data_IF_442297820945
#
_entry.id   IF_442297820945
#
_cell.length_a   1.000
_cell.length_b   1.000
_cell.length_c   1.000
_cell.angle_alpha   90.00
_cell.angle_beta   90.00
_cell.angle_gamma   90.00
#
_symmetry.space_group_name_H-M   'P 1'
#
loop_
_entity.id
_entity.type
_entity.pdbx_description
1 polymer ?
#
# COMPACT_ATOMS: atom_id res chain seq x y z
N UNK A 1 13.75 9.58 6.27
CA UNK A 1 13.66 10.24 4.65
C UNK A 1 12.87 10.12 3.67
N UNK A 2 12.61 10.90 2.91
CA UNK A 2 11.03 10.81 2.05
C UNK A 2 11.64 9.93 1.10
N UNK A 3 10.04 9.82 0.67
CA UNK A 3 9.60 8.25 -0.30
C UNK A 3 10.54 8.89 -1.82
N UNK A 4 11.09 8.57 -2.05
CA UNK A 4 11.56 8.76 -3.54
C UNK A 4 10.75 8.00 -5.17
N UNK A 5 9.75 7.19 -4.71
CA UNK A 5 8.48 6.90 -5.42
C UNK A 5 8.07 7.68 -5.85
N UNK A 6 7.63 8.25 -7.43
CA UNK A 6 6.87 9.17 -8.09
C UNK A 6 5.19 9.49 -7.52
N UNK A 7 5.28 7.98 -7.19
CA UNK A 7 3.79 7.70 -6.91
C UNK A 7 3.06 7.95 -5.61
N UNK A 8 4.51 8.06 -4.74
CA UNK A 8 3.86 7.95 -3.49
C UNK A 8 4.39 9.40 -2.50
N UNK A 9 5.60 10.05 -3.77
CA UNK A 9 6.38 11.07 -3.00
C UNK A 9 5.34 12.60 -2.38
N UNK A 10 5.35 13.31 -1.31
CA UNK A 10 4.42 14.31 -1.35
C UNK A 10 3.38 13.88 -0.26
N UNK A 11 3.25 12.64 -0.52
CA UNK A 11 1.98 12.27 0.63
C UNK A 11 2.29 11.65 2.21
N UNK A 12 1.40 12.67 3.15
CA UNK A 12 1.96 12.91 4.36
C UNK A 12 1.62 11.49 5.09
N UNK A 13 0.45 10.92 5.03
CA UNK A 13 0.34 9.61 5.37
C UNK A 13 1.16 8.35 4.58
N UNK A 14 1.64 8.68 3.63
CA UNK A 14 2.93 7.70 3.33
C UNK A 14 4.45 7.80 3.65
N UNK A 15 4.41 9.09 3.95
CA UNK A 15 5.65 9.49 4.65
C UNK A 15 5.93 8.90 5.96
N UNK A 16 4.76 9.09 6.57
CA UNK A 16 4.61 8.81 7.81
C UNK A 16 4.56 7.40 8.29
N UNK A 17 3.76 6.49 7.37
CA UNK A 17 4.34 4.97 7.56
C UNK A 17 5.32 4.01 7.11
N UNK A 18 6.35 5.34 6.76
CA UNK A 18 8.23 4.70 6.27
C UNK A 18 8.96 4.72 7.46
N UNK A 19 8.24 6.21 8.54
CA UNK A 19 9.03 6.29 9.98
C UNK A 19 8.29 5.74 10.91
N UNK A 20 7.09 5.36 10.81
CA UNK A 20 6.22 4.48 12.24
C UNK A 20 5.70 3.91 11.69
N UNK A 21 5.62 2.51 12.43
CA UNK A 21 5.31 1.28 12.34
C UNK A 21 3.34 1.77 12.46
N UNK A 22 3.38 2.71 13.74
CA UNK A 22 1.38 3.21 14.08
C UNK A 22 1.24 3.89 12.86
N UNK A 23 2.03 4.64 11.76
CA UNK A 23 1.10 4.61 10.89
C UNK A 23 1.26 3.96 9.74
N UNK A 24 1.11 2.52 9.95
CA UNK A 24 1.05 1.20 8.93
C UNK A 24 -0.36 1.70 8.11
N UNK A 25 -0.91 1.57 7.03
CA UNK A 25 -1.92 1.59 6.30
C UNK A 25 -2.04 0.08 6.68
N UNK A 26 -3.55 0.03 7.31
CA UNK A 26 -3.95 -1.82 8.04
C UNK A 26 -5.47 -1.15 7.46
N UNK A 27 -5.94 -2.73 6.99
CA UNK A 27 -7.35 -3.08 6.57
C UNK A 27 -8.77 -2.15 7.35
N UNK A 28 -9.87 -0.94 6.49
CA UNK A 28 -10.40 -0.40 7.23
C UNK A 28 -9.87 1.05 6.60
N UNK A 29 -8.88 1.34 6.35
CA UNK A 29 -7.96 2.56 5.77
C UNK A 29 -8.94 3.30 4.79
N UNK A 30 -9.01 4.45 4.67
CA UNK A 30 -9.47 5.04 3.72
C UNK A 30 -8.93 6.63 2.72
N UNK A 31 -8.80 6.49 2.06
CA UNK A 31 -8.21 8.03 1.24
C UNK A 31 -7.42 7.87 0.12
N UNK A 32 -6.96 8.95 -0.66
CA UNK A 32 -6.11 8.48 -1.46
C UNK A 32 -5.05 8.18 -1.88
N UNK A 33 -4.05 8.02 -0.58
CA UNK A 33 -2.94 7.09 0.14
C UNK A 33 -3.18 5.83 -0.27
N UNK A 34 -4.40 5.26 -0.05
CA UNK A 34 -4.93 3.91 -0.08
C UNK A 34 -5.39 3.05 -1.79
N UNK A 35 -5.71 4.68 -2.44
CA UNK A 35 -5.82 4.46 -3.76
C UNK A 35 -4.50 4.43 -4.52
N UNK A 36 -3.37 5.23 -4.34
CA UNK A 36 -1.92 5.14 -4.88
C UNK A 36 -1.70 3.84 -4.69
N UNK A 37 -1.87 3.40 -3.73
CA UNK A 37 -0.72 1.93 -3.27
C UNK A 37 -2.10 0.78 -4.57
N UNK A 38 -3.30 1.22 -4.21
CA UNK A 38 -3.90 -0.01 -5.09
C UNK A 38 -3.42 0.10 -6.62
N UNK A 39 -3.34 1.60 -6.97
CA UNK A 39 -2.69 1.49 -8.57
C UNK A 39 -1.14 0.53 -8.93
N UNK A 40 -0.11 1.44 -7.49
CA UNK A 40 0.95 0.82 -7.48
C UNK A 40 0.89 -0.87 -7.80
N UNK A 41 -0.59 -1.59 -6.59
CA UNK A 41 -0.47 -2.93 -6.94
C UNK A 41 -0.81 -3.19 -8.22
N UNK A 42 -1.52 -3.23 -8.48
CA UNK A 42 -1.90 -3.13 -10.10
C UNK A 42 -1.22 -2.98 -11.32
N UNK A 43 -0.06 -2.12 -11.00
CA UNK A 43 1.01 -1.78 -12.39
C UNK A 43 2.03 -2.78 -11.69
N UNK A 44 2.00 -2.98 -10.77
CA UNK A 44 3.75 -4.06 -10.62
C UNK A 44 3.17 -5.42 -10.55
N UNK A 45 2.16 -6.06 -9.86
CA UNK A 45 1.72 -7.27 -10.19
C UNK A 45 0.36 -7.50 -11.15
N UNK A 46 -0.49 -6.25 -11.90
CA UNK A 46 -1.80 -6.84 -12.80
C UNK A 46 -2.50 -7.10 -11.25
N UNK A 47 -2.67 -6.63 -10.17
CA UNK A 47 -4.25 -6.68 -9.34
C UNK A 47 -5.37 -6.70 -10.10
N UNK A 48 -6.27 -7.15 -10.05
CA UNK A 48 -7.51 -7.17 -10.36
C UNK A 48 -8.29 -6.54 -9.51
N UNK A 49 -8.10 -5.24 -8.75
CA UNK A 49 -8.70 -4.73 -7.38
C UNK A 49 -9.14 -3.24 -8.39
N UNK A 50 -10.39 -2.40 -7.90
CA UNK A 50 -9.97 -1.46 -8.06
C UNK A 50 -9.80 -0.43 -7.20
N UNK A 51 -9.04 0.77 -7.85
CA UNK A 51 -8.76 1.32 -6.68
C UNK A 51 -9.46 2.70 -6.53
N UNK A 52 -10.63 2.02 -5.72
CA UNK A 52 -11.57 2.89 -5.31
C UNK A 52 -11.28 3.50 -3.77
N UNK A 53 -9.96 4.11 -3.19
CA UNK A 53 -9.08 3.95 -2.22
C UNK A 53 -9.32 3.66 -0.70
N UNK A 54 -10.10 2.29 -0.77
CA UNK A 54 -10.74 1.75 0.38
C UNK A 54 -10.02 0.26 0.80
N UNK A 55 -9.39 0.36 1.72
CA UNK A 55 -8.31 -0.74 2.12
C UNK A 55 -9.52 -2.16 2.98
N UNK A 56 -9.65 -2.73 1.39
CA UNK A 56 -10.92 -3.57 1.72
C UNK A 56 -10.13 -5.33 1.37
N UNK A 57 -10.85 -6.26 1.85
CA UNK A 57 -10.24 -7.56 1.58
C UNK A 57 -9.46 -8.05 0.83
N UNK A 58 -10.15 -7.48 -0.36
CA UNK A 58 -9.19 -7.59 -2.16
C UNK A 58 -8.06 -6.74 -1.96
N UNK A 59 -8.02 -5.63 -1.64
CA UNK A 59 -6.49 -4.89 -1.21
C UNK A 59 -5.60 -5.25 -0.30
N UNK A 60 -6.19 -6.26 0.65
CA UNK A 60 -5.26 -6.64 1.89
C UNK A 60 -4.87 -7.85 1.06
N UNK A 61 -5.57 -8.89 0.32
CA UNK A 61 -5.06 -10.29 -0.54
C UNK A 61 -4.16 -9.67 -1.93
N UNK A 62 -4.18 -8.52 -2.21
CA UNK A 62 -3.41 -7.92 -3.57
C UNK A 62 -1.82 -7.31 -2.40
N UNK A 63 -1.92 -6.64 -1.56
CA UNK A 63 -1.23 -6.33 -0.81
C UNK A 63 0.00 -7.59 -0.23
N UNK A 64 -0.93 -8.70 0.11
CA UNK A 64 -0.10 -10.13 0.80
C UNK A 64 0.64 -10.79 -0.43
N UNK A 65 0.01 -11.03 -1.50
CA UNK A 65 0.59 -11.64 -2.83
C UNK A 65 1.58 -10.45 -2.83
N UNK A 66 1.85 -9.18 -3.19
CA UNK A 66 3.00 -8.34 -3.64
C UNK A 66 3.98 -9.04 -2.60
N UNK A 67 3.48 -9.04 -1.25
CA UNK A 67 4.80 -9.18 -0.04
C UNK A 67 5.50 -10.91 -0.45
N UNK A 68 4.19 -11.97 -0.72
CA UNK A 68 4.91 -12.95 -0.87
C UNK A 68 5.82 -12.87 -2.19
N UNK A 69 5.06 -12.61 -2.76
CA UNK A 69 6.12 -12.55 -4.65
C UNK A 69 7.72 -12.13 -4.11
N UNK A 70 7.68 -11.10 -3.69
CA UNK A 70 8.86 -10.36 -2.68
C UNK A 70 9.47 -10.87 -1.40
N UNK A 71 9.10 -11.69 -0.91
CA UNK A 71 9.32 -12.12 0.41
C UNK A 71 9.31 -11.43 1.23
N UNK A 72 8.49 -10.65 1.21
CA UNK A 72 8.52 -9.32 2.30
C UNK A 72 7.86 -9.06 3.08
N UNK A 73 7.57 -10.40 3.61
CA UNK A 73 6.19 -10.33 5.00
C UNK A 73 7.11 -10.35 6.05
N UNK A 74 6.42 -9.68 7.10
CA UNK A 74 7.07 -9.46 8.44
C UNK A 74 6.49 -10.83 8.93
N UNK A 75 7.56 -11.53 9.02
CA UNK A 75 7.50 -12.50 10.04
C UNK A 75 8.05 -11.98 11.46
N UNK A 76 7.10 -12.08 12.41
CA UNK A 76 7.30 -11.61 13.48
C UNK A 76 8.09 -12.89 14.35
#
# INVERSE_FOLDING_TARGET
MPLQSQLFRGDPKLEAAVVSDSAHIVPGARGDHVRKIQIALIQLDGAGITPDGIYGPATAAAVLAFKQKRNIINRS
#
